data_IF_816500930482
#
_entry.id   IF_816500930482
#
_cell.length_a   1.000
_cell.length_b   1.000
_cell.length_c   1.000
_cell.angle_alpha   90.00
_cell.angle_beta   90.00
_cell.angle_gamma   90.00
#
_symmetry.space_group_name_H-M   'P 1'
#
loop_
_entity.id
_entity.type
_entity.pdbx_description
1 polymer ?
#
# COMPACT_ATOMS: atom_id res chain seq x y z
N UNK A 1 -34.88 -81.91 30.43
CA UNK A 1 -33.67 -82.22 29.99
C UNK A 1 -33.60 -81.86 28.50
N UNK A 2 -32.49 -81.89 27.65
CA UNK A 2 -31.09 -80.94 28.60
C UNK A 2 -31.63 -79.70 28.27
N UNK A 3 -30.79 -78.77 27.34
CA UNK A 3 -29.59 -78.63 27.78
C UNK A 3 -29.26 -76.92 28.32
N UNK A 4 -27.79 -76.33 27.98
CA UNK A 4 -27.71 -74.67 27.96
C UNK A 4 -26.64 -74.34 26.95
N UNK A 5 -26.61 -73.01 26.37
CA UNK A 5 -25.30 -73.05 26.07
C UNK A 5 -25.40 -71.47 26.37
N UNK A 6 -24.54 -70.35 26.61
CA UNK A 6 -24.37 -69.23 27.73
C UNK A 6 -24.11 -68.13 26.17
N UNK A 7 -24.99 -66.84 27.08
CA UNK A 7 -24.55 -65.90 25.85
C UNK A 7 -23.10 -64.76 26.40
N UNK A 8 -22.30 -64.70 26.09
CA UNK A 8 -21.66 -63.37 26.25
C UNK A 8 -22.44 -62.15 26.05
N UNK A 9 -22.22 -61.32 26.88
CA UNK A 9 -22.84 -59.82 26.32
C UNK A 9 -21.52 -58.98 26.28
N UNK A 10 -21.46 -58.78 24.67
CA UNK A 10 -20.29 -57.32 25.01
C UNK A 10 -21.24 -56.17 25.34
N UNK A 11 -21.23 -55.25 25.63
CA UNK A 11 -21.93 -53.72 25.83
C UNK A 11 -21.49 -53.12 24.34
N UNK A 12 -22.67 -52.64 23.89
CA UNK A 12 -22.77 -52.11 22.86
C UNK A 12 -21.90 -50.36 23.00
N UNK A 13 -21.54 -49.47 22.44
CA UNK A 13 -20.77 -48.36 22.31
C UNK A 13 -21.84 -47.24 22.41
N UNK A 14 -21.61 -46.55 23.10
CA UNK A 14 -22.57 -45.33 22.75
C UNK A 14 -21.01 -44.04 23.55
N UNK A 15 -20.05 -43.70 22.80
CA UNK A 15 -19.75 -42.01 22.51
C UNK A 15 -20.61 -41.66 22.12
N UNK A 16 -21.18 -40.51 23.50
CA UNK A 16 -21.70 -38.98 22.86
C UNK A 16 -20.28 -38.18 22.12
N UNK A 17 -19.58 -38.55 21.08
CA UNK A 17 -19.00 -37.41 20.60
C UNK A 17 -19.61 -36.39 20.27
N UNK A 18 -19.61 -35.43 21.49
CA UNK A 18 -20.31 -33.98 21.68
C UNK A 18 -19.59 -33.00 20.07
N UNK A 19 -20.32 -32.77 19.21
CA UNK A 19 -20.01 -32.15 18.00
C UNK A 19 -19.78 -30.59 18.60
N UNK A 20 -18.79 -30.24 19.20
CA UNK A 20 -18.71 -28.88 19.26
C UNK A 20 -17.84 -28.24 18.29
N UNK A 21 -19.02 -27.71 17.56
CA UNK A 21 -19.35 -26.83 16.27
C UNK A 21 -18.33 -25.47 16.63
N UNK A 22 -17.14 -25.75 16.48
CA UNK A 22 -16.71 -24.19 17.01
C UNK A 22 -17.47 -22.83 16.02
N UNK A 23 -18.01 -21.93 16.34
CA UNK A 23 -18.75 -20.75 15.60
C UNK A 23 -17.59 -20.50 14.93
N UNK A 24 -17.71 -20.56 13.59
CA UNK A 24 -16.45 -19.58 12.50
C UNK A 24 -16.84 -18.29 12.88
N UNK A 25 -16.13 -17.65 13.91
CA UNK A 25 -15.88 -16.00 14.13
C UNK A 25 -15.56 -15.75 13.03
N UNK A 26 -16.86 -14.53 12.68
CA UNK A 26 -16.50 -13.48 11.66
C UNK A 26 -15.41 -12.11 12.17
N UNK A 27 -14.01 -12.07 11.64
CA UNK A 27 -13.27 -11.68 12.44
C UNK A 27 -13.14 -10.60 13.24
N UNK A 28 -13.85 -10.32 14.02
CA UNK A 28 -13.74 -9.03 14.78
C UNK A 28 -12.46 -8.67 15.47
N UNK A 29 -12.25 -7.43 15.31
CA UNK A 29 -10.86 -7.37 16.16
C UNK A 29 -11.11 -7.30 17.07
N UNK A 30 -10.04 -7.60 17.92
CA UNK A 30 -10.29 -7.92 19.60
C UNK A 30 -10.47 -6.25 20.20
N UNK A 31 -10.53 -5.72 21.52
CA UNK A 31 -11.22 -5.32 22.15
C UNK A 31 -9.55 -4.10 22.21
N UNK A 32 -8.04 -5.10 22.53
CA UNK A 32 -7.23 -3.94 22.27
C UNK A 32 -6.92 -2.97 21.05
N UNK A 33 -7.37 -4.29 19.81
CA UNK A 33 -7.18 -3.15 18.84
C UNK A 33 -8.11 -2.48 18.47
N UNK A 34 -9.19 -2.40 18.88
CA UNK A 34 -10.67 -1.31 18.70
C UNK A 34 -10.15 -0.34 19.78
N UNK A 35 -9.15 -0.30 20.70
CA UNK A 35 -8.80 0.49 21.60
C UNK A 35 -7.20 1.19 21.39
N UNK A 36 -6.53 0.60 19.93
CA UNK A 36 -5.51 1.29 19.73
C UNK A 36 -6.05 2.23 18.11
N UNK A 37 -7.27 1.40 17.29
CA UNK A 37 -7.84 2.46 16.33
C UNK A 37 -8.64 3.67 16.91
N UNK A 38 -8.87 3.46 18.29
CA UNK A 38 -9.01 4.81 18.47
C UNK A 38 -8.15 5.79 19.22
N UNK A 39 -7.35 5.46 20.06
CA UNK A 39 -6.13 6.16 20.42
C UNK A 39 -5.80 6.80 19.10
N UNK A 40 -5.18 6.11 17.65
CA UNK A 40 -4.56 6.16 17.05
C UNK A 40 -5.61 8.04 16.24
N UNK A 41 -6.58 7.58 16.02
CA UNK A 41 -7.60 8.47 15.57
C UNK A 41 -7.68 9.95 16.05
N UNK A 42 -7.02 9.32 17.68
CA UNK A 42 -6.61 11.03 18.24
C UNK A 42 -5.94 12.01 18.22
N UNK A 43 -4.86 11.07 17.49
CA UNK A 43 -3.75 11.76 17.14
C UNK A 43 -3.83 12.96 16.20
N UNK A 44 -3.47 14.30 16.78
CA UNK A 44 -3.20 15.42 15.87
C UNK A 44 -2.83 15.52 14.41
N UNK A 45 -1.86 14.69 14.01
CA UNK A 45 -1.07 14.31 12.88
C UNK A 45 -0.11 13.29 12.86
N UNK A 46 0.45 13.14 11.67
CA UNK A 46 1.28 11.91 11.62
C UNK A 46 2.21 11.70 12.40
N UNK A 47 3.02 12.74 12.72
CA UNK A 47 4.39 12.38 13.97
C UNK A 47 3.97 12.05 15.30
N UNK A 48 2.38 12.42 15.51
CA UNK A 48 1.94 12.30 16.73
C UNK A 48 1.44 10.16 16.40
N UNK A 49 0.68 10.35 15.56
CA UNK A 49 0.41 8.68 15.18
C UNK A 49 1.92 7.74 15.50
N UNK A 50 2.35 7.93 14.72
CA UNK A 50 3.50 7.16 14.34
C UNK A 50 4.59 7.22 16.14
N UNK A 51 4.32 8.33 16.63
CA UNK A 51 4.75 8.21 18.44
C UNK A 51 4.11 7.29 18.97
N UNK A 52 2.83 7.52 19.22
CA UNK A 52 1.88 6.75 19.18
C UNK A 52 2.03 5.14 19.30
N UNK A 53 2.11 4.88 17.91
CA UNK A 53 2.10 3.46 17.68
C UNK A 53 3.41 2.68 18.29
N UNK A 54 4.69 3.29 18.18
CA UNK A 54 6.00 2.76 18.85
C UNK A 54 5.92 2.36 19.85
N UNK A 55 4.82 3.33 21.08
CA UNK A 55 4.41 2.75 22.52
C UNK A 55 3.66 1.79 22.56
N UNK A 56 2.45 2.10 21.81
CA UNK A 56 1.57 1.26 21.79
C UNK A 56 1.44 -0.23 21.42
N UNK A 57 2.37 -0.81 20.39
CA UNK A 57 1.92 -1.75 19.52
C UNK A 57 3.21 -3.01 20.51
N UNK A 58 3.95 -2.26 21.39
CA UNK A 58 5.04 -2.92 22.27
C UNK A 58 4.12 -3.60 23.84
N UNK A 59 2.63 -3.07 23.53
CA UNK A 59 1.83 -3.24 24.77
C UNK A 59 0.78 -3.99 24.63
N UNK A 60 1.13 -4.30 23.18
CA UNK A 60 -0.85 -5.01 22.98
C UNK A 60 -0.39 -6.58 22.73
N UNK A 61 -1.24 -7.39 22.81
CA UNK A 61 -1.59 -9.32 22.82
C UNK A 61 -0.79 -9.66 21.45
N UNK A 62 0.48 -10.49 21.67
CA UNK A 62 1.04 -11.32 20.25
C UNK A 62 0.10 -11.51 18.91
N UNK A 63 -1.05 -11.72 19.38
CA UNK A 63 -1.93 -11.73 17.87
C UNK A 63 -2.46 -10.25 17.17
N UNK A 64 -2.10 -9.35 18.02
CA UNK A 64 -2.48 -7.61 17.12
C UNK A 64 -1.61 -7.10 17.22
N UNK A 65 0.19 -7.85 17.82
CA UNK A 65 1.29 -6.81 17.06
C UNK A 65 1.32 -6.78 15.14
N UNK A 66 0.88 -7.56 14.76
CA UNK A 66 1.09 -7.49 12.98
C UNK A 66 0.43 -6.52 12.83
N UNK A 67 -0.95 -6.20 13.00
CA UNK A 67 -2.20 -5.22 12.73
C UNK A 67 -1.31 -3.88 13.40
N UNK A 68 -0.58 -3.90 14.55
CA UNK A 68 -0.49 -2.52 14.46
C UNK A 68 0.83 -2.02 14.01
N UNK A 69 1.95 -2.87 13.52
CA UNK A 69 3.02 -2.89 12.43
C UNK A 69 3.09 -2.73 11.31
N UNK A 70 2.04 -3.10 10.87
CA UNK A 70 0.92 -2.47 9.22
C UNK A 70 0.53 -0.91 9.57
N UNK A 71 0.10 -0.33 10.56
CA UNK A 71 -0.73 0.71 10.76
C UNK A 71 0.76 1.23 11.47
N UNK A 72 1.90 0.75 11.75
CA UNK A 72 2.94 1.77 11.91
C UNK A 72 3.72 1.99 10.72
N UNK A 73 4.40 1.08 9.81
CA UNK A 73 5.20 1.31 8.52
C UNK A 73 4.00 1.86 7.65
N UNK A 74 2.50 1.92 7.77
CA UNK A 74 2.02 2.82 7.04
C UNK A 74 1.98 3.93 6.92
N UNK A 75 2.27 4.66 8.78
CA UNK A 75 2.01 6.03 9.37
C UNK A 75 4.10 6.50 8.47
N UNK A 76 4.91 5.49 8.56
CA UNK A 76 6.38 5.66 7.95
C UNK A 76 6.53 5.78 6.86
N UNK A 77 6.17 5.60 6.18
CA UNK A 77 5.04 5.63 4.20
C UNK A 77 4.40 6.75 4.25
N UNK A 78 3.76 7.34 4.97
CA UNK A 78 3.20 8.49 5.28
C UNK A 78 3.53 9.40 5.50
N UNK A 79 5.01 9.31 6.39
CA UNK A 79 5.64 10.45 6.69
C UNK A 79 7.18 10.71 5.78
N UNK A 80 6.93 9.72 4.51
CA UNK A 80 8.35 9.87 3.54
C UNK A 80 9.32 8.90 3.94
N UNK A 81 9.56 7.88 4.96
CA UNK A 81 10.24 7.31 5.53
C UNK A 81 9.99 5.48 4.89
N UNK A 82 10.27 5.85 3.68
CA UNK A 82 10.25 4.41 3.04
C UNK A 82 10.30 3.01 3.41
N UNK A 83 12.21 3.50 3.72
CA UNK A 83 12.78 2.33 3.44
C UNK A 83 12.70 1.57 4.89
N UNK A 84 11.85 2.67 6.11
CA UNK A 84 11.77 2.52 7.44
C UNK A 84 10.28 1.63 7.01
N UNK A 85 9.27 1.82 6.50
CA UNK A 85 8.65 1.19 6.31
C UNK A 85 8.39 -0.03 5.90
N UNK A 86 9.32 -0.48 4.89
CA UNK A 86 9.88 -1.46 4.06
C UNK A 86 10.48 -3.04 5.41
N UNK A 87 11.35 -2.07 6.40
CA UNK A 87 12.13 -2.41 7.39
C UNK A 87 11.53 -3.47 8.47
N UNK A 88 10.37 -2.25 9.01
CA UNK A 88 9.51 -2.85 10.49
C UNK A 88 8.28 -3.64 9.66
N UNK A 89 7.81 -3.03 8.71
CA UNK A 89 6.77 -3.85 8.27
C UNK A 89 7.06 -5.03 6.80
N UNK A 90 8.11 -6.29 6.90
CA UNK A 90 8.53 -7.10 5.72
C UNK A 90 7.16 -8.06 5.23
N UNK A 91 6.12 -7.58 5.42
CA UNK A 91 4.51 -8.04 5.43
C UNK A 91 4.23 -8.78 4.00
N UNK A 92 4.55 -9.99 3.69
CA UNK A 92 4.25 -10.50 2.31
C UNK A 92 3.06 -11.16 2.09
N UNK A 93 2.79 -11.65 0.99
CA UNK A 93 1.87 -12.72 0.96
C UNK A 93 2.43 -13.79 0.98
N UNK A 94 2.16 -15.05 1.44
CA UNK A 94 3.16 -16.81 1.61
C UNK A 94 3.10 -16.96 0.30
N UNK A 95 4.20 -16.84 -0.58
CA UNK A 95 4.33 -17.60 -1.79
C UNK A 95 4.49 -19.22 -0.93
N UNK A 96 3.75 -20.07 -1.99
CA UNK A 96 3.65 -21.17 -1.55
C UNK A 96 4.74 -22.45 -2.00
N UNK A 97 5.36 -22.91 -1.38
CA UNK A 97 6.86 -23.53 -1.73
C UNK A 97 6.92 -24.51 -3.13
N UNK A 98 5.70 -24.78 -3.44
CA UNK A 98 5.45 -25.41 -5.19
C UNK A 98 5.39 -24.36 -6.29
N UNK A 99 5.29 -22.70 -5.61
CA UNK A 99 4.84 -21.82 -6.64
C UNK A 99 5.96 -21.94 -7.71
N UNK A 100 5.89 -22.31 -8.97
CA UNK A 100 6.44 -22.60 -10.42
C UNK A 100 7.13 -21.30 -10.62
N UNK A 101 8.48 -20.89 -10.18
CA UNK A 101 8.94 -19.43 -10.63
C UNK A 101 9.38 -19.30 -11.82
N UNK A 102 9.30 -18.06 -12.63
CA UNK A 102 8.89 -18.38 -14.17
C UNK A 102 11.04 -17.69 -14.44
N UNK A 103 11.67 -19.10 -15.38
CA UNK A 103 12.67 -18.89 -15.59
C UNK A 103 13.17 -18.31 -17.25
N UNK A 104 14.36 -17.76 -17.13
CA UNK A 104 14.58 -16.92 -18.72
C UNK A 104 14.43 -17.55 -20.03
N UNK A 105 14.35 -19.53 -20.11
CA UNK A 105 13.93 -20.29 -20.70
C UNK A 105 12.79 -19.68 -21.62
N UNK A 106 11.60 -19.71 -20.69
CA UNK A 106 10.10 -19.40 -21.41
C UNK A 106 9.67 -18.15 -21.23
N UNK A 107 10.32 -17.37 -20.36
CA UNK A 107 10.09 -16.27 -19.95
C UNK A 107 10.61 -15.16 -20.47
N UNK A 108 10.49 -13.72 -20.58
CA UNK A 108 10.83 -12.39 -21.01
C UNK A 108 10.02 -11.26 -20.07
N UNK A 109 10.81 -10.63 -20.00
CA UNK A 109 10.52 -9.65 -19.43
C UNK A 109 10.12 -8.20 -20.00
N UNK A 110 9.19 -8.16 -19.46
CA UNK A 110 8.49 -6.49 -21.05
C UNK A 110 8.06 -5.56 -19.94
N UNK A 111 7.79 -4.47 -20.20
CA UNK A 111 7.57 -2.75 -19.72
C UNK A 111 5.94 -3.50 -19.29
N UNK A 112 5.77 -3.01 -18.05
CA UNK A 112 4.07 -3.27 -17.54
C UNK A 112 3.70 -2.67 -17.76
N UNK A 113 3.41 -1.31 -18.39
CA UNK A 113 2.50 -0.20 -18.56
C UNK A 113 2.24 -0.70 -20.03
N UNK A 114 2.96 -0.76 -20.91
CA UNK A 114 2.75 -0.94 -21.93
C UNK A 114 1.90 -2.47 -22.18
N UNK A 115 2.36 -3.74 -21.61
CA UNK A 115 1.39 -4.63 -21.46
C UNK A 115 -0.11 -5.02 -21.26
N UNK A 116 -0.07 -3.96 -20.14
CA UNK A 116 -1.48 -4.05 -19.11
C UNK A 116 -2.17 -3.18 -20.22
N UNK A 117 -1.97 -1.98 -20.61
CA UNK A 117 -2.24 -0.91 -21.81
C UNK A 117 -3.41 -2.31 -22.97
N UNK A 118 -1.99 -2.71 -23.70
CA UNK A 118 -2.64 -3.95 -24.13
C UNK A 118 -3.79 -5.04 -23.88
N UNK A 119 -3.38 -5.33 -22.67
CA UNK A 119 -5.01 -6.18 -22.11
C UNK A 119 -6.14 -5.27 -21.73
N UNK A 120 -5.56 -4.02 -21.29
CA UNK A 120 -7.06 -3.59 -20.69
C UNK A 120 -7.89 -2.94 -21.99
N UNK A 121 -7.50 -2.84 -23.26
CA UNK A 121 -7.92 -2.30 -24.74
C UNK A 121 -9.30 -3.26 -24.43
N UNK A 122 -10.02 -4.22 -24.08
CA UNK A 122 -10.68 -5.15 -24.37
C UNK A 122 -11.58 -5.43 -23.01
N UNK A 123 -11.50 -4.16 -21.70
CA UNK A 123 -11.57 -5.14 -20.70
C UNK A 123 -12.37 -3.30 -20.26
N UNK A 124 -13.86 -3.25 -19.73
CA UNK A 124 -14.35 -2.25 -19.35
C UNK A 124 -14.03 -1.99 -17.87
N UNK A 125 -13.25 -2.72 -16.70
CA UNK A 125 -12.97 -3.09 -15.44
C UNK A 125 -11.81 -3.33 -15.61
N UNK A 126 -10.41 -2.45 -14.68
CA UNK A 126 -8.80 -2.85 -14.54
C UNK A 126 -9.03 -2.00 -13.46
N UNK A 127 -8.14 -3.43 -12.18
CA UNK A 127 -8.12 -3.24 -11.29
C UNK A 127 -6.27 -3.16 -11.24
N UNK A 128 -6.21 -2.61 -10.19
CA UNK A 128 -4.06 -2.81 -9.74
C UNK A 128 -4.40 -2.25 -8.55
N UNK A 129 -3.68 -3.65 -7.41
CA UNK A 129 -3.75 -3.59 -6.07
C UNK A 129 -2.33 -2.57 -5.76
N UNK A 130 -2.51 -2.09 -4.75
CA UNK A 130 -0.99 -1.52 -3.74
C UNK A 130 -0.71 -1.94 -2.37
N UNK A 131 0.49 -1.65 -1.63
CA UNK A 131 0.10 -1.96 -0.82
C UNK A 131 0.54 -0.79 0.68
N UNK A 132 -0.17 -0.71 1.20
CA UNK A 132 -0.31 1.19 2.07
C UNK A 132 0.87 0.90 2.74
N UNK A 133 2.13 0.72 3.42
CA UNK A 133 2.84 0.65 3.69
C UNK A 133 4.42 0.79 2.59
N UNK A 134 4.16 1.02 1.68
CA UNK A 134 4.88 0.99 0.29
C UNK A 134 4.49 1.23 -1.33
N UNK A 135 4.84 2.88 -0.97
CA UNK A 135 4.51 3.82 -2.20
C UNK A 135 5.24 3.70 -3.45
N UNK A 136 6.15 2.17 -3.53
CA UNK A 136 6.79 1.88 -4.85
C UNK A 136 5.94 1.47 -5.54
N UNK A 137 4.75 0.65 -5.08
CA UNK A 137 3.68 0.41 -5.66
C UNK A 137 3.00 1.34 -6.78
N UNK A 138 3.04 2.47 -6.29
CA UNK A 138 1.98 3.70 -6.59
C UNK A 138 2.54 4.41 -8.31
N UNK A 139 3.91 4.23 -8.46
CA UNK A 139 4.38 4.33 -9.92
C UNK A 139 3.71 3.77 -10.80
N UNK A 140 3.42 2.51 -11.19
CA UNK A 140 2.65 1.93 -11.83
C UNK A 140 1.22 2.45 -12.54
N UNK A 141 0.59 2.89 -11.22
CA UNK A 141 -0.56 3.12 -11.08
C UNK A 141 -0.64 4.69 -12.03
N UNK A 142 0.42 5.92 -11.41
CA UNK A 142 1.02 7.36 -12.43
C UNK A 142 1.31 6.97 -13.61
N UNK A 143 1.62 5.77 -14.00
CA UNK A 143 2.19 5.56 -15.30
C UNK A 143 0.89 5.17 -16.09
N UNK A 144 -0.34 4.26 -15.46
CA UNK A 144 -1.37 3.83 -16.19
C UNK A 144 -2.00 4.90 -16.18
N UNK A 145 -2.36 6.13 -15.39
CA UNK A 145 -3.38 6.98 -15.37
C UNK A 145 -3.62 7.64 -16.73
N UNK A 146 -2.44 8.06 -17.84
CA UNK A 146 -2.43 9.05 -18.85
C UNK A 146 -2.91 7.52 -20.05
N UNK A 147 -2.51 6.78 -19.62
CA UNK A 147 -2.57 5.39 -20.87
C UNK A 147 -3.78 5.03 -20.61
N UNK A 148 -4.80 4.24 -20.03
CA UNK A 148 -6.24 3.69 -19.72
C UNK A 148 -6.77 5.51 -19.95
N UNK A 149 -6.58 6.52 -19.36
CA UNK A 149 -7.26 7.77 -19.87
C UNK A 149 -7.62 7.98 -21.43
N UNK A 150 -6.58 7.62 -22.08
CA UNK A 150 -6.34 7.60 -23.54
C UNK A 150 -7.26 6.63 -24.57
N UNK A 151 -7.16 5.17 -23.32
CA UNK A 151 -7.96 4.17 -24.18
C UNK A 151 -9.47 4.41 -23.96
N UNK A 152 -9.99 5.57 -23.16
CA UNK A 152 -11.68 5.86 -22.89
C UNK A 152 -11.93 5.17 -21.47
N UNK A 153 -11.24 4.79 -20.41
CA UNK A 153 -11.45 4.74 -18.96
C UNK A 153 -11.77 6.36 -18.93
N UNK A 154 -12.81 6.57 -17.90
CA UNK A 154 -13.50 7.67 -17.93
C UNK A 154 -13.67 8.13 -16.50
N UNK A 155 -13.90 6.21 -15.42
CA UNK A 155 -13.42 6.72 -14.09
C UNK A 155 -12.48 6.06 -13.50
N UNK A 156 -11.91 6.57 -12.35
CA UNK A 156 -10.93 6.59 -11.65
C UNK A 156 -11.01 6.37 -10.21
N UNK A 157 -11.11 4.96 -9.42
CA UNK A 157 -11.52 4.95 -8.34
C UNK A 157 -10.32 4.49 -7.51
N UNK A 158 -10.92 5.52 -6.27
CA UNK A 158 -9.18 4.74 -5.00
C UNK A 158 -9.62 4.63 -3.74
N UNK A 159 -8.94 4.10 -3.24
CA UNK A 159 -9.73 2.93 -1.70
C UNK A 159 -9.65 4.49 -0.64
N UNK A 160 -8.99 4.90 -1.15
CA UNK A 160 -8.13 5.99 0.29
C UNK A 160 -8.93 7.14 0.46
N UNK A 161 -10.20 7.33 -0.02
CA UNK A 161 -11.15 8.44 -0.34
C UNK A 161 -12.71 8.16 0.28
N UNK A 162 -13.02 9.41 0.45
CA UNK A 162 -14.60 8.59 1.08
C UNK A 162 -15.24 9.72 1.13
N UNK A 163 -16.54 9.99 0.86
CA UNK A 163 -17.50 10.50 0.17
C UNK A 163 -18.07 12.30 1.21
N UNK A 164 -16.84 12.50 1.40
CA UNK A 164 -16.74 13.59 2.58
C UNK A 164 -16.34 15.34 1.80
N UNK A 165 -15.74 14.91 0.98
CA UNK A 165 -15.06 16.08 0.32
C UNK A 165 -15.84 16.05 -0.92
N UNK A 166 -16.77 17.08 -1.09
CA UNK A 166 -17.82 17.22 -2.25
C UNK A 166 -16.35 18.69 -3.15
N UNK A 167 -16.05 19.16 -2.75
CA UNK A 167 -14.77 20.06 -3.48
C UNK A 167 -13.70 19.71 -4.08
N UNK A 168 -13.44 18.23 -3.89
CA UNK A 168 -12.19 17.94 -4.26
C UNK A 168 -12.11 17.82 -5.82
N UNK A 169 -13.09 17.29 -6.61
CA UNK A 169 -13.05 18.00 -7.87
C UNK A 169 -12.76 19.04 -8.84
N UNK A 170 -13.56 19.78 -7.69
CA UNK A 170 -13.21 21.60 -8.38
C UNK A 170 -12.19 22.32 -7.74
N UNK A 171 -11.88 21.79 -6.81
CA UNK A 171 -10.31 22.02 -6.30
C UNK A 171 -8.72 21.94 -6.87
N UNK A 172 -9.28 20.40 -7.54
CA UNK A 172 -7.85 19.73 -7.90
C UNK A 172 -7.10 18.82 -7.48
N UNK A 173 -6.77 19.06 -6.45
CA UNK A 173 -6.10 18.63 -5.28
C UNK A 173 -6.99 17.64 -4.03
N UNK A 174 -6.34 16.51 -3.58
CA UNK A 174 -6.45 16.17 -1.81
C UNK A 174 -5.87 17.57 -0.87
N UNK A 175 -6.90 16.77 -0.01
CA UNK A 175 -6.51 17.55 1.43
C UNK A 175 -6.28 16.19 2.28
N UNK A 176 -6.51 16.57 3.52
CA UNK A 176 -6.54 15.24 4.75
C UNK A 176 -7.80 15.35 5.01
N UNK A 177 -9.01 15.97 4.86
CA UNK A 177 -10.05 15.75 4.55
C UNK A 177 -10.90 15.22 3.08
N UNK A 178 -9.86 14.52 2.34
CA UNK A 178 -10.51 14.52 1.40
C UNK A 178 -10.91 12.38 1.88
N UNK A 179 -10.40 12.43 2.42
CA UNK A 179 -10.61 10.35 2.67
C UNK A 179 -9.96 10.19 4.16
N UNK A 180 -9.28 8.64 4.03
CA UNK A 180 -8.34 8.06 5.16
C UNK A 180 -6.88 8.69 5.09
N UNK A 181 -6.35 7.98 6.61
CA UNK A 181 -4.80 9.03 6.51
C UNK A 181 -3.97 8.18 5.52
N UNK A 182 -3.95 7.37 4.51
CA UNK A 182 -3.28 6.21 3.27
C UNK A 182 -3.26 7.40 1.99
N UNK A 183 -4.04 8.63 2.37
CA UNK A 183 -3.56 10.01 1.32
C UNK A 183 -2.88 10.60 1.46
N UNK A 184 -2.19 10.65 2.94
CA UNK A 184 -1.34 11.70 3.48
C UNK A 184 0.25 11.49 2.84
N UNK A 185 0.39 10.43 2.45
CA UNK A 185 1.66 9.47 1.57
C UNK A 185 1.16 10.51 0.22
N UNK A 186 2.74 11.16 -0.07
CA UNK A 186 2.40 12.42 -1.53
C UNK A 186 2.53 11.42 -2.33
N UNK A 187 2.50 10.09 -3.14
CA UNK A 187 2.58 9.72 -4.40
C UNK A 187 0.98 9.10 -4.83
N UNK A 188 0.04 8.82 -3.38
CA UNK A 188 -1.32 8.71 -3.61
C UNK A 188 -1.49 10.41 -3.94
N UNK A 189 -1.12 11.26 -2.85
CA UNK A 189 -1.91 12.63 -3.28
C UNK A 189 -1.68 12.98 -4.46
N UNK A 190 -0.50 12.63 -5.55
CA UNK A 190 -0.04 12.53 -7.07
C UNK A 190 -1.00 11.99 -8.20
N UNK A 191 -1.30 10.45 -7.30
CA UNK A 191 -2.59 9.85 -8.49
C UNK A 191 -3.61 10.47 -8.40
N UNK A 192 -4.28 10.94 -7.20
CA UNK A 192 -5.65 11.80 -6.94
C UNK A 192 -5.62 13.04 -7.79
N UNK A 193 -4.43 14.11 -7.80
CA UNK A 193 -4.23 15.06 -8.91
C UNK A 193 -4.18 14.56 -10.25
N UNK A 194 -2.93 13.85 -10.30
CA UNK A 194 -3.27 13.47 -12.44
C UNK A 194 -4.52 12.73 -12.50
N UNK A 195 -5.80 11.99 -11.65
CA UNK A 195 -6.40 11.57 -12.12
C UNK A 195 -7.83 12.94 -12.60
N UNK A 196 -7.26 13.63 -11.62
CA UNK A 196 -8.48 14.98 -11.89
C UNK A 196 -7.95 15.81 -12.75
N UNK A 197 -6.24 15.84 -12.66
CA UNK A 197 -5.82 16.94 -14.32
C UNK A 197 -6.06 16.23 -15.49
N UNK A 198 -6.44 14.88 -15.74
CA UNK A 198 -6.18 13.67 -16.91
C UNK A 198 -8.58 13.71 -17.02
N UNK A 199 -8.94 14.34 -16.27
CA UNK A 199 -10.49 14.74 -16.84
C UNK A 199 -10.94 13.10 -16.19
N UNK A 200 -10.67 12.23 -15.21
CA UNK A 200 -11.05 11.22 -15.12
C UNK A 200 -12.44 11.83 -13.72
N UNK A 201 -13.67 11.36 -13.78
CA UNK A 201 -14.68 11.23 -12.82
C UNK A 201 -13.64 10.55 -11.39
N UNK A 202 -13.32 11.33 -10.52
CA UNK A 202 -12.96 10.36 -9.48
C UNK A 202 -13.70 9.94 -8.05
N UNK A 203 -14.03 8.38 -8.33
CA UNK A 203 -14.95 7.68 -7.67
C UNK A 203 -14.30 7.00 -5.82
N UNK A 204 -14.76 7.78 -4.99
CA UNK A 204 -15.21 7.49 -3.52
C UNK A 204 -15.32 5.89 -3.26
N UNK A 205 -14.82 5.01 -2.72
CA UNK A 205 -15.89 3.69 -2.86
C UNK A 205 -15.46 3.03 -1.12
N UNK A 206 -14.74 3.18 -0.62
CA UNK A 206 -14.32 2.51 0.87
C UNK A 206 -15.94 2.87 1.72
N UNK A 207 -15.88 1.94 2.80
CA UNK A 207 -17.14 1.61 3.60
C UNK A 207 -16.20 1.59 4.83
N UNK A 208 -16.43 2.40 6.04
CA UNK A 208 -16.99 2.11 7.51
C UNK A 208 -17.74 1.01 7.32
N UNK A 209 -17.13 -0.12 8.20
CA UNK A 209 -17.59 -1.73 8.48
C UNK A 209 -17.18 -2.63 9.44
N UNK A 210 -17.80 -3.41 9.70
CA UNK A 210 -17.49 -3.73 11.03
C UNK A 210 -17.02 -5.71 10.94
N UNK A 211 -16.63 -6.20 9.57
CA UNK A 211 -15.89 -7.16 8.78
C UNK A 211 -15.41 -6.76 7.69
N UNK A 212 -14.41 -7.69 7.67
CA UNK A 212 -14.08 -8.03 5.96
C UNK A 212 -14.86 -8.26 5.00
N UNK A 213 -15.85 -8.78 5.06
CA UNK A 213 -16.81 -9.59 4.50
C UNK A 213 -17.56 -8.00 4.08
N UNK A 214 -18.22 -7.51 5.27
CA UNK A 214 -18.67 -6.20 5.12
C UNK A 214 -18.13 -5.39 4.31
N UNK A 215 -17.14 -4.88 3.99
CA UNK A 215 -15.71 -3.71 3.29
C UNK A 215 -15.91 -4.32 2.33
N UNK A 216 -15.42 -5.29 1.83
CA UNK A 216 -15.86 -6.05 0.08
C UNK A 216 -16.91 -5.83 -0.34
N UNK A 217 -17.77 -6.08 0.09
CA UNK A 217 -19.41 -5.78 -0.22
C UNK A 217 -19.33 -4.61 -0.30
N UNK A 218 -19.38 -3.68 0.35
CA UNK A 218 -19.83 -2.35 0.25
C UNK A 218 -19.26 -1.40 -0.94
N UNK A 219 -17.49 -1.77 -0.63
CA UNK A 219 -16.57 -1.38 -1.73
C UNK A 219 -17.44 -1.78 -3.65
N UNK A 220 -17.68 -2.98 -3.20
CA UNK A 220 -18.43 -3.54 -4.60
C UNK A 220 -19.59 -2.99 -5.04
N UNK A 221 -20.59 -2.53 -3.80
CA UNK A 221 -21.91 -2.24 -4.22
C UNK A 221 -21.42 -0.43 -4.79
N UNK A 222 -20.61 -0.03 -3.97
CA UNK A 222 -20.46 1.61 -4.18
C UNK A 222 -19.86 1.99 -5.49
N UNK A 223 -18.80 1.14 -6.09
CA UNK A 223 -18.50 1.04 -7.25
C UNK A 223 -19.67 0.83 -8.69
N UNK A 224 -20.44 0.02 -8.10
CA UNK A 224 -21.26 -0.57 -9.20
C UNK A 224 -22.78 0.19 -9.03
N UNK A 225 -23.07 1.19 -7.97
CA UNK A 225 -23.83 2.13 -7.63
C UNK A 225 -23.75 3.83 -8.68
N UNK A 226 -22.27 3.93 -8.66
CA UNK A 226 -21.64 5.25 -8.56
C UNK A 226 -21.44 5.12 -9.85
N UNK A 227 -20.73 4.67 -10.67
CA UNK A 227 -20.45 4.10 -12.21
C UNK A 227 -20.82 2.94 -13.08
N UNK A 228 -21.37 2.05 -12.72
CA UNK A 228 -22.46 0.92 -13.34
C UNK A 228 -24.12 1.33 -13.55
N UNK A 229 -24.42 1.30 -12.49
CA UNK A 229 -25.91 1.52 -12.15
C UNK A 229 -27.06 2.56 -13.12
N UNK A 230 -25.83 3.79 -14.24
CA UNK A 230 -26.44 4.52 -14.34
C UNK A 230 -25.52 4.39 -15.82
N UNK A 231 -24.51 3.78 -15.96
CA UNK A 231 -24.20 3.67 -17.35
C UNK A 231 -23.09 1.96 -17.42
N UNK A 232 -23.78 1.72 -17.94
CA UNK A 232 -23.53 -0.08 -17.98
C UNK A 232 -22.13 -0.09 -18.91
N UNK A 233 -21.89 1.00 -19.80
CA UNK A 233 -20.80 1.05 -20.93
C UNK A 233 -19.55 1.79 -20.42
N UNK A 234 -19.52 2.07 -18.87
CA UNK A 234 -18.77 3.17 -18.37
C UNK A 234 -17.06 2.45 -18.45
N UNK A 235 -16.10 2.84 -18.30
CA UNK A 235 -14.57 2.56 -18.35
C UNK A 235 -14.04 2.57 -16.93
N UNK A 236 -13.70 1.79 -15.83
CA UNK A 236 -13.49 1.86 -14.85
C UNK A 236 -12.21 1.67 -14.57
N UNK A 237 -11.21 2.13 -14.11
CA UNK A 237 -9.91 2.29 -13.49
C UNK A 237 -9.98 2.27 -11.80
N UNK A 238 -9.46 1.39 -10.58
CA UNK A 238 -9.64 1.09 -9.65
C UNK A 238 -7.91 0.92 -8.95
N UNK A 239 -8.19 1.52 -8.32
CA UNK A 239 -6.40 1.20 -7.13
C UNK A 239 -7.18 1.26 -5.67
N UNK A 240 -6.66 -0.19 -5.43
CA UNK A 240 -6.99 -0.46 -4.34
C UNK A 240 -5.97 -1.84 -3.26
N UNK A 241 -6.05 -2.13 -1.78
CA UNK A 241 -5.26 -2.81 -1.00
C UNK A 241 -5.34 -3.75 -1.55
N UNK A 242 -4.12 -4.63 -1.63
CA UNK A 242 -3.62 -6.03 -1.50
C UNK A 242 -4.44 -7.10 -2.67
N UNK A 243 -5.43 -7.99 -1.39
CA UNK A 243 -6.71 -8.85 -2.17
C UNK A 243 -7.68 -8.22 -2.76
N UNK A 244 -8.06 -7.05 -2.32
CA UNK A 244 -9.01 -6.47 -2.67
C UNK A 244 -9.90 -6.66 -4.21
N UNK A 245 -8.48 -6.78 -5.27
CA UNK A 245 -8.77 -7.37 -6.52
C UNK A 245 -9.16 -8.57 -7.14
N UNK A 246 -8.66 -9.44 -5.92
CA UNK A 246 -9.05 -10.95 -6.25
C UNK A 246 -10.09 -11.65 -6.81
N UNK A 247 -10.22 -12.27 -8.25
CA UNK A 247 -11.15 -12.18 -8.66
C UNK A 247 -12.00 -13.96 -8.58
N UNK A 248 -11.21 -14.52 -7.02
CA UNK A 248 -11.36 -15.71 -6.00
C UNK A 248 -11.40 -15.27 -4.46
N UNK A 249 -12.02 -16.31 -4.34
CA UNK A 249 -11.66 -16.70 -2.60
C UNK A 249 -10.25 -17.09 -2.21
N UNK A 250 -9.50 -16.40 -1.33
CA UNK A 250 -7.92 -17.61 -0.78
C UNK A 250 -7.20 -16.49 -0.26
N UNK A 251 -6.40 -15.49 -0.74
CA UNK A 251 -5.74 -14.39 -0.23
C UNK A 251 -6.46 -13.54 1.40
N UNK A 252 -7.77 -13.28 1.21
CA UNK A 252 -8.53 -12.70 2.51
C UNK A 252 -9.25 -14.09 2.98
N UNK A 253 -8.99 -15.32 2.85
CA UNK A 253 -9.07 -16.21 3.36
C UNK A 253 -10.78 -16.73 2.74
N UNK A 254 -11.53 -16.96 3.57
CA UNK A 254 -13.24 -17.30 3.60
C UNK A 254 -14.09 -16.37 2.64
N UNK A 255 -13.35 -14.77 3.12
CA UNK A 255 -14.07 -13.84 2.63
C UNK A 255 -14.13 -13.98 0.96
N UNK A 256 -15.01 -13.25 0.43
CA UNK A 256 -15.57 -13.43 -1.41
C UNK A 256 -14.96 -11.55 -1.27
N UNK A 257 -14.11 -11.42 -2.23
CA UNK A 257 -13.21 -10.02 -2.42
C UNK A 257 -14.17 -9.02 -3.35
N UNK A 258 -13.45 -7.96 -2.59
CA UNK A 258 -14.46 -6.63 -4.01
C UNK A 258 -14.80 -6.62 -5.21
N UNK A 259 -13.36 -7.65 -6.22
CA UNK A 259 -13.51 -7.61 -7.49
C UNK A 259 -14.25 -8.85 -7.52
N UNK A 260 -14.60 -10.18 -7.25
CA UNK A 260 -15.39 -11.09 -7.12
C UNK A 260 -16.76 -10.72 -7.05
N UNK A 261 -17.17 -9.61 -6.03
CA UNK A 261 -18.41 -9.26 -6.01
C UNK A 261 -18.88 -8.42 -7.13
N UNK A 262 -17.90 -7.33 -7.63
CA UNK A 262 -17.83 -6.15 -8.71
C UNK A 262 -18.44 -7.19 -10.12
N UNK A 263 -17.80 -8.06 -10.29
CA UNK A 263 -17.85 -9.16 -11.31
C UNK A 263 -19.32 -9.35 -11.27
N UNK A 264 -20.06 -10.07 -10.03
CA UNK A 264 -21.36 -10.71 -10.18
C UNK A 264 -22.60 -9.56 -10.29
N UNK A 265 -21.81 -8.39 -9.40
CA UNK A 265 -23.12 -7.16 -9.83
C UNK A 265 -22.86 -6.45 -11.16
N UNK A 266 -21.85 -6.69 -11.51
CA UNK A 266 -21.68 -5.92 -13.29
C UNK A 266 -21.71 -6.60 -14.47
N UNK A 267 -21.59 -8.34 -14.66
CA UNK A 267 -21.29 -9.24 -15.28
C UNK A 267 -20.67 -9.02 -16.12
N UNK A 268 -19.59 -7.49 -15.63
CA UNK A 268 -18.21 -7.44 -15.93
C UNK A 268 -17.03 -8.70 -15.47
N UNK A 269 -16.26 -8.96 -16.41
CA UNK A 269 -15.04 -9.67 -15.70
C UNK A 269 -13.97 -8.60 -15.44
N UNK A 270 -13.43 -8.19 -14.92
CA UNK A 270 -12.10 -7.40 -14.72
C UNK A 270 -10.66 -8.09 -15.15
N UNK A 271 -9.98 -7.13 -15.54
CA UNK A 271 -8.62 -7.32 -15.90
C UNK A 271 -8.05 -7.18 -14.00
N UNK A 272 -7.52 -7.69 -13.49
CA UNK A 272 -6.88 -7.73 -12.14
C UNK A 272 -5.11 -7.81 -11.94
N UNK A 273 -4.75 -7.12 -11.52
CA UNK A 273 -2.76 -6.76 -11.74
C UNK A 273 -2.69 -6.80 -10.12
N UNK A 274 -1.92 -8.03 -9.85
CA UNK A 274 -1.10 -7.66 -8.31
C UNK A 274 0.48 -7.01 -8.34
N UNK A 275 0.62 -6.72 -7.78
CA UNK A 275 2.31 -5.73 -7.32
C UNK A 275 2.44 -5.74 -5.89
N UNK A 276 1.91 -6.96 -5.36
CA UNK A 276 1.55 -7.04 -3.82
C UNK A 276 2.49 -8.31 -3.41
N UNK A 277 2.43 -9.34 -4.24
CA UNK A 277 2.47 -10.70 -3.47
C UNK A 277 4.11 -10.91 -3.46
N UNK A 278 5.17 -10.59 -5.02
CA UNK A 278 6.38 -10.59 -5.11
C UNK A 278 7.00 -9.01 -4.98
N UNK A 279 7.48 -8.57 -3.48
CA UNK A 279 8.12 -7.26 -3.26
C UNK A 279 9.48 -7.54 -2.79
N UNK A 280 10.19 -6.25 -2.82
CA UNK A 280 10.98 -6.00 -2.11
C UNK A 280 10.65 -6.59 -0.99
N UNK A 281 12.18 -6.40 -0.04
CA UNK A 281 11.93 -6.09 1.86
C UNK A 281 13.41 -5.91 1.98
N UNK A 282 13.33 -5.32 3.75
CA UNK A 282 14.42 -4.83 4.24
C UNK A 282 14.43 -5.43 5.41
N UNK A 283 16.01 -6.08 6.08
CA UNK A 283 16.94 -6.61 5.33
C UNK A 283 16.08 -6.90 3.64
N UNK A 284 17.03 -7.52 2.69
CA UNK A 284 17.35 -8.62 2.21
C UNK A 284 17.48 -10.01 2.25
N UNK A 285 16.55 -10.70 2.35
CA UNK A 285 16.62 -12.04 2.14
C UNK A 285 16.52 -12.96 0.31
N UNK A 286 16.96 -14.00 0.84
CA UNK A 286 16.91 -14.82 -0.27
C UNK A 286 15.33 -15.32 -0.67
N UNK A 287 14.63 -15.36 -1.83
CA UNK A 287 13.17 -15.44 -2.01
C UNK A 287 12.56 -15.60 -3.43
N UNK A 288 11.28 -15.67 -3.97
CA UNK A 288 11.08 -15.84 -4.78
C UNK A 288 11.24 -13.99 -5.41
N UNK A 289 10.83 -13.17 -4.85
CA UNK A 289 11.44 -11.67 -5.88
C UNK A 289 12.75 -11.64 -6.11
N UNK A 290 13.30 -12.07 -5.10
CA UNK A 290 14.89 -11.55 -5.50
C UNK A 290 15.28 -12.50 -6.56
N UNK A 291 15.19 -13.50 -6.78
CA UNK A 291 15.40 -14.76 -7.94
C UNK A 291 14.59 -14.15 -8.98
N UNK A 292 12.90 -13.53 -8.97
CA UNK A 292 12.96 -13.00 -9.89
C UNK A 292 13.60 -11.96 -11.02
N UNK A 293 13.86 -10.64 -10.08
CA UNK A 293 14.31 -9.53 -9.90
C UNK A 293 15.56 -10.04 -10.34
N UNK A 294 16.47 -10.87 -9.88
CA UNK A 294 18.30 -11.30 -10.69
C UNK A 294 17.91 -11.89 -11.82
N UNK A 295 16.27 -12.78 -12.40
CA UNK A 295 16.77 -13.04 -13.41
C UNK A 295 16.40 -12.68 -14.41
N UNK A 296 15.58 -11.45 -14.32
CA UNK A 296 14.67 -10.27 -14.77
C UNK A 296 15.04 -8.76 -14.86
N UNK A 297 16.43 -8.29 -14.91
CA UNK A 297 16.87 -7.50 -14.76
C UNK A 297 15.97 -6.05 -15.21
N UNK A 298 15.45 -4.99 -14.43
CA UNK A 298 14.83 -3.77 -15.13
C UNK A 298 14.62 -2.71 -14.29
N UNK A 299 14.40 -1.50 -15.40
CA UNK A 299 14.85 -0.21 -14.69
C UNK A 299 13.24 0.36 -14.05
N UNK A 300 12.25 -0.23 -14.66
CA UNK A 300 11.06 0.38 -14.04
C UNK A 300 10.19 -1.13 -13.79
N UNK A 301 8.37 -0.89 -13.49
CA UNK A 301 7.92 -1.68 -13.53
C UNK A 301 7.46 -2.39 -14.67
N UNK A 302 7.83 -4.00 -14.49
CA UNK A 302 7.83 -4.78 -15.53
C UNK A 302 6.84 -6.04 -15.15
N UNK A 303 6.74 -7.20 -16.00
CA UNK A 303 5.95 -7.96 -16.17
C UNK A 303 6.46 -8.88 -17.45
N UNK A 304 6.33 -10.58 -16.97
CA UNK A 304 6.96 -11.80 -17.56
C UNK A 304 6.11 -12.25 -18.60
N UNK A 305 6.20 -12.17 -19.57
CA UNK A 305 5.72 -13.06 -21.16
C UNK A 305 6.08 -14.25 -20.94
N UNK A 306 5.34 -14.75 -21.30
CA UNK A 306 5.79 -16.46 -21.87
C UNK A 306 6.26 -15.97 -23.45
N UNK A 307 7.43 -17.02 -24.08
CA UNK A 307 7.81 -16.59 -25.29
C UNK A 307 7.17 -17.10 -26.37
N UNK A 308 6.61 -18.17 -25.97
CA UNK A 308 5.61 -18.87 -27.06
C UNK A 308 4.45 -18.40 -27.31
N UNK A 309 3.59 -17.51 -26.23
CA UNK A 309 1.94 -17.43 -26.44
C UNK A 309 2.14 -16.29 -26.37
N UNK A 310 3.44 -15.21 -25.91
CA UNK A 310 2.88 -13.80 -25.00
C UNK A 310 2.16 -13.29 -24.12
N UNK A 311 1.53 -14.69 -23.26
CA UNK A 311 0.40 -14.10 -22.30
C UNK A 311 1.51 -13.54 -21.08
N UNK A 312 0.88 -12.41 -20.17
CA UNK A 312 1.03 -12.54 -18.64
C UNK A 312 1.29 -13.55 -18.25
N UNK A 313 2.25 -13.67 -17.18
CA UNK A 313 2.44 -14.30 -15.95
C UNK A 313 1.30 -14.13 -15.37
N UNK A 314 0.91 -14.96 -13.82
CA UNK A 314 0.35 -15.37 -12.80
C UNK A 314 0.54 -16.34 -12.30
N UNK A 315 1.11 -16.26 -11.09
CA UNK A 315 1.02 -17.51 -10.18
C UNK A 315 0.01 -17.41 -9.35
N UNK A 316 -1.43 -16.92 -9.57
CA UNK A 316 -2.90 -17.40 -9.40
C UNK A 316 -3.94 -17.08 -9.96
N UNK A 317 -4.01 -17.48 -11.41
CA UNK A 317 -4.57 -16.70 -12.63
C UNK A 317 -6.11 -16.93 -11.73
N UNK A 318 -6.44 -18.08 -11.09
CA UNK A 318 -8.30 -17.65 -10.72
C UNK A 318 -8.26 -16.27 -9.58
N UNK A 319 -7.01 -15.67 -9.52
CA UNK A 319 -7.14 -14.45 -8.21
C UNK A 319 -7.06 -13.74 -9.25
N UNK A 320 -5.96 -13.47 -9.87
CA UNK A 320 -5.24 -12.27 -10.37
C UNK A 320 -4.73 -12.18 -12.03
N UNK A 321 -4.89 -11.66 -13.06
CA UNK A 321 -4.27 -12.19 -14.43
C UNK A 321 -3.03 -11.96 -14.64
N UNK A 322 -2.23 -11.34 -13.95
CA UNK A 322 -0.98 -10.12 -14.07
C UNK A 322 0.07 -9.77 -12.84
N UNK A 323 0.84 -10.82 -12.23
CA UNK A 323 1.85 -10.34 -11.69
C UNK A 323 2.25 -9.18 -11.87
N UNK A 324 3.42 -8.06 -11.76
CA UNK A 324 4.05 -7.20 -11.58
C UNK A 324 5.04 -7.33 -10.78
N UNK A 325 6.36 -7.36 -11.78
CA UNK A 325 7.18 -7.00 -10.47
C UNK A 325 7.84 -5.62 -10.50
N UNK A 326 8.06 -4.85 -9.33
CA UNK A 326 9.02 -3.57 -9.25
C UNK A 326 10.05 -3.96 -9.27
N UNK A 327 11.58 -3.50 -9.95
CA UNK A 327 12.88 -3.76 -9.67
C UNK A 327 13.50 -3.05 -8.17
N UNK A 328 14.27 -3.69 -7.85
CA UNK A 328 14.83 -3.70 -6.35
C UNK A 328 14.85 -1.44 -6.34
N UNK A 329 14.45 -1.41 -5.36
CA UNK A 329 14.56 0.16 -4.75
C UNK A 329 15.85 0.61 -3.81
N UNK A 330 16.17 -0.17 -3.31
CA UNK A 330 17.62 -0.61 -2.40
C UNK A 330 18.59 -1.19 -3.04
N UNK A 331 19.65 -0.02 -3.51
CA UNK A 331 21.01 -0.62 -3.96
C UNK A 331 21.63 -0.98 -5.54
N UNK A 332 21.26 -0.05 -6.18
CA UNK A 332 21.83 -0.25 -7.24
C UNK A 332 22.15 1.51 -7.65
N UNK A 333 21.73 2.43 -7.55
CA UNK A 333 22.26 4.03 -7.36
C UNK A 333 21.82 4.99 -6.32
N UNK A 334 21.66 4.59 -5.12
CA UNK A 334 20.35 4.84 -4.19
C UNK A 334 21.76 6.38 -3.77
N UNK A 335 21.25 7.73 -3.91
CA UNK A 335 22.19 8.83 -3.76
C UNK A 335 22.63 8.74 -2.13
N UNK A 336 23.24 8.74 -1.55
CA UNK A 336 23.54 9.66 0.19
C UNK A 336 22.91 10.61 -0.02
N UNK A 337 22.01 10.14 1.68
CA UNK A 337 21.38 10.93 1.86
C UNK A 337 22.56 10.36 3.84
N UNK A 338 22.57 11.95 4.70
CA UNK A 338 23.54 11.66 5.40
C UNK A 338 23.37 10.91 6.60
N UNK A 339 23.54 9.65 6.98
CA UNK A 339 23.20 8.51 8.30
C UNK A 339 24.73 8.58 8.44
N UNK A 340 25.53 8.61 9.01
CA UNK A 340 26.58 7.65 9.85
C UNK A 340 26.50 7.96 11.35
N UNK A 341 26.37 6.72 12.11
CA UNK A 341 27.05 6.61 13.18
C UNK A 341 26.21 5.65 14.26
N UNK A 342 26.78 4.34 15.11
CA UNK A 342 26.02 3.43 15.53
C UNK A 342 25.36 3.90 17.07
N UNK A 343 24.35 3.42 17.51
CA UNK A 343 23.72 3.26 18.94
C UNK A 343 24.40 3.75 20.20
N UNK A 344 25.41 4.77 20.26
CA UNK A 344 25.08 5.08 21.79
C UNK A 344 25.15 6.60 22.23
N UNK A 345 24.52 6.85 23.49
CA UNK A 345 24.00 7.58 24.20
C UNK A 345 22.59 8.32 23.88
N UNK A 346 21.82 7.58 24.11
CA UNK A 346 20.54 8.79 24.49
C UNK A 346 20.26 7.83 25.96
N UNK A 347 20.07 8.74 27.15
CA UNK A 347 20.10 8.31 28.93
C UNK A 347 18.67 8.28 28.68
N UNK A 348 18.06 7.72 29.58
CA UNK A 348 16.38 7.58 29.84
C UNK A 348 14.96 7.62 28.61
N UNK A 349 15.11 6.57 28.17
CA UNK A 349 13.86 6.05 27.97
C UNK A 349 14.49 4.55 27.70
N UNK A 350 13.69 3.33 28.07
CA UNK A 350 14.03 2.13 28.08
C UNK A 350 13.80 2.04 26.94
N UNK A 351 14.39 1.43 26.11
CA UNK A 351 14.71 0.62 24.28
C UNK A 351 15.09 -0.64 24.96
N UNK A 352 14.04 -1.49 25.26
CA UNK A 352 14.84 -2.99 25.54
C UNK A 352 14.49 -3.41 24.29
N UNK A 353 14.05 -3.16 22.72
CA UNK A 353 14.41 -4.00 21.77
C UNK A 353 15.31 -2.79 21.00
N UNK A 354 16.26 -3.82 20.23
CA UNK A 354 17.07 -3.04 19.39
C UNK A 354 16.76 -3.15 18.38
N UNK A 355 16.01 -1.25 18.20
CA UNK A 355 16.02 -0.90 16.79
C UNK A 355 17.17 -0.58 15.94
N UNK A 356 17.42 -1.94 15.36
CA UNK A 356 18.50 -2.24 14.08
C UNK A 356 19.63 -1.46 14.14
N UNK A 357 20.87 -1.50 14.74
CA UNK A 357 22.09 -1.11 14.65
C UNK A 357 22.72 -1.50 13.76
N UNK A 358 21.72 -1.67 12.34
CA UNK A 358 22.54 -1.96 11.00
C UNK A 358 22.61 -0.75 10.38
N UNK A 359 23.31 -0.51 9.50
CA UNK A 359 23.94 0.56 8.78
C UNK A 359 22.68 0.74 7.53
N UNK A 360 21.51 0.68 7.70
CA UNK A 360 20.64 1.19 6.50
C UNK A 360 20.96 3.11 5.94
N UNK A 361 21.52 2.79 5.12
CA UNK A 361 21.97 4.03 4.75
C UNK A 361 20.29 4.88 4.42
N UNK A 362 20.05 5.76 5.30
CA UNK A 362 18.72 6.35 5.09
C UNK A 362 18.18 7.14 3.79
N UNK A 363 19.01 6.73 3.07
CA UNK A 363 18.50 7.23 1.52
C UNK A 363 17.44 6.85 0.48
N UNK A 364 16.37 7.98 0.45
CA UNK A 364 15.15 8.07 0.18
C UNK A 364 15.11 7.48 -1.39
N UNK A 365 14.52 6.07 -1.87
CA UNK A 365 14.56 5.70 -2.96
C UNK A 365 14.72 6.30 -4.07
N UNK A 366 15.38 5.68 -5.00
CA UNK A 366 15.96 6.22 -6.35
C UNK A 366 14.02 6.54 -7.41
N UNK A 367 13.44 5.03 -7.35
CA UNK A 367 11.79 5.63 -7.91
C UNK A 367 11.35 6.50 -7.80
N UNK A 368 11.83 7.40 -6.48
CA UNK A 368 10.91 8.85 -5.80
C UNK A 368 11.00 9.66 -7.40
N UNK A 369 11.80 9.42 -8.30
CA UNK A 369 12.45 10.49 -9.33
C UNK A 369 11.33 10.35 -10.58
N UNK A 370 10.70 9.26 -10.46
CA UNK A 370 9.62 8.90 -11.18
C UNK A 370 9.60 9.22 -12.70
N UNK A 371 10.92 8.28 -13.27
CA UNK A 371 11.53 8.21 -14.08
C UNK A 371 12.42 9.73 -14.41
N UNK A 372 12.64 10.34 -13.92
CA UNK A 372 13.29 11.71 -13.85
C UNK A 372 12.35 13.10 -13.88
N UNK A 373 10.88 12.54 -13.80
CA UNK A 373 9.82 13.42 -13.88
C UNK A 373 10.01 14.14 -12.42
N UNK A 374 10.83 14.08 -11.53
CA UNK A 374 10.68 14.55 -10.19
C UNK A 374 12.60 14.53 -9.76
N UNK A 375 12.98 15.87 -9.56
CA UNK A 375 14.24 15.89 -9.32
C UNK A 375 14.55 16.42 -7.88
N UNK A 376 15.48 16.01 -7.76
CA UNK A 376 16.22 16.43 -5.77
C UNK A 376 16.18 17.44 -5.67
N UNK A 377 15.35 17.63 -4.29
CA UNK A 377 16.20 18.93 -3.62
C UNK A 377 16.39 18.46 -1.98
N UNK A 378 17.61 19.76 -1.77
CA UNK A 378 18.03 19.01 -0.72
C UNK A 378 17.33 19.59 0.77
N UNK A 379 17.27 18.85 1.73
CA UNK A 379 16.96 19.66 2.91
C UNK A 379 17.61 19.29 4.02
N UNK A 380 17.33 19.66 5.45
CA UNK A 380 18.17 19.40 6.30
C UNK A 380 17.36 20.06 7.41
N UNK A 381 18.05 19.61 8.78
CA UNK A 381 17.09 19.66 10.15
C UNK A 381 17.46 21.04 10.22
N UNK A 382 18.20 21.41 9.82
CA UNK A 382 18.38 23.23 9.80
C UNK A 382 17.02 23.73 9.88
N UNK A 383 15.84 23.22 8.72
CA UNK A 383 14.74 23.92 8.86
C UNK A 383 14.04 23.55 9.90
N UNK A 384 14.22 22.71 10.84
CA UNK A 384 13.37 21.92 12.23
C UNK A 384 14.22 23.25 13.23
N UNK A 385 14.96 23.90 12.93
CA UNK A 385 15.39 25.02 14.79
C UNK A 385 15.85 24.00 15.37
N UNK A 386 16.67 23.24 15.61
CA UNK A 386 17.30 22.40 16.54
C UNK A 386 15.69 21.43 17.28
N UNK A 387 14.51 20.93 16.88
CA UNK A 387 13.32 20.76 17.34
C UNK A 387 13.04 19.28 16.35
N UNK A 388 13.64 18.40 17.01
CA UNK A 388 13.34 16.62 16.61
C UNK A 388 12.18 16.19 17.33
N UNK A 389 11.19 15.05 16.94
CA UNK A 389 11.28 14.93 15.69
C UNK A 389 10.43 16.04 15.01
N UNK A 390 10.51 16.43 13.88
CA UNK A 390 10.19 17.39 12.81
C UNK A 390 9.81 16.73 11.32
N UNK A 391 8.88 17.51 10.69
CA UNK A 391 8.78 17.15 9.52
C UNK A 391 8.71 18.46 8.57
N UNK A 392 9.20 18.09 7.41
CA UNK A 392 9.60 18.89 6.38
C UNK A 392 8.37 18.39 5.24
N UNK A 393 7.44 19.31 5.13
CA UNK A 393 6.76 19.28 3.79
C UNK A 393 6.44 20.22 2.66
N UNK A 394 6.78 19.38 1.35
CA UNK A 394 6.53 20.62 -0.12
C UNK A 394 5.32 20.53 -0.59
N UNK A 395 4.86 21.81 -0.52
CA UNK A 395 2.92 22.27 -1.20
C UNK A 395 3.11 22.66 -2.23
N UNK A 396 2.51 22.64 -3.24
CA UNK A 396 2.12 23.57 -4.52
C UNK A 396 2.20 24.98 -3.60
N UNK A 397 2.48 26.17 -4.40
CA UNK A 397 2.23 27.51 -3.96
C UNK A 397 0.81 28.13 -4.35
N UNK A 398 0.41 27.22 -5.02
CA UNK A 398 -1.47 27.49 -5.34
C UNK A 398 -1.83 26.64 -4.57
N UNK A 399 -1.46 25.97 -3.90
CA UNK A 399 -2.10 24.64 -3.20
C UNK A 399 -2.72 25.33 -1.76
N UNK A 400 -3.77 25.13 -0.77
CA UNK A 400 -4.00 25.19 0.49
C UNK A 400 -2.55 24.91 1.27
N UNK A 401 -3.23 25.34 2.64
CA UNK A 401 -1.98 24.56 3.74
C UNK A 401 -2.38 23.18 4.06
N UNK A 402 -3.62 22.55 4.02
CA UNK A 402 -4.32 21.49 4.40
C UNK A 402 -4.05 20.59 3.19
N UNK A 403 -3.37 20.60 1.70
CA UNK A 403 -3.43 20.06 0.44
C UNK A 403 -2.58 19.09 0.85
N UNK A 404 -2.55 17.56 0.47
CA UNK A 404 -1.58 16.57 0.38
C UNK A 404 -0.01 17.24 -0.11
N UNK A 405 0.96 17.18 0.97
CA UNK A 405 1.98 17.32 0.50
C UNK A 405 2.38 16.69 -0.98
N UNK A 406 3.43 17.17 -2.53
CA UNK A 406 3.82 16.70 -3.40
C UNK A 406 5.21 15.99 -3.14
N UNK A 407 5.86 16.21 -1.58
CA UNK A 407 6.92 15.53 -1.18
C UNK A 407 6.91 15.75 0.38
N UNK A 408 7.36 14.94 1.30
CA UNK A 408 7.85 15.15 2.31
C UNK A 408 8.59 14.23 3.03
N UNK A 409 9.46 14.76 4.37
CA UNK A 409 10.22 13.68 4.95
C UNK A 409 10.24 14.01 6.35
N UNK A 410 10.11 13.16 7.40
CA UNK A 410 10.31 13.37 8.84
C UNK A 410 11.42 13.08 9.17
N UNK A 411 12.57 13.76 9.80
CA UNK A 411 13.86 14.30 10.53
C UNK A 411 13.40 13.67 12.24
N UNK A 412 13.77 12.40 12.08
CA UNK A 412 13.10 12.00 13.73
C UNK A 412 14.61 11.77 14.57
N UNK A 413 15.52 12.33 14.66
CA UNK A 413 16.75 12.57 15.46
C UNK A 413 17.84 13.37 14.33
N UNK A 414 19.06 14.07 15.50
CA UNK A 414 19.96 14.58 15.11
C UNK A 414 20.46 15.72 14.61
N UNK A 415 21.43 16.04 13.90
CA UNK A 415 21.58 16.72 12.91
C UNK A 415 21.95 16.01 11.27
N UNK A 416 21.32 15.79 10.20
CA UNK A 416 21.12 15.09 8.98
C UNK A 416 20.59 15.82 8.30
N UNK A 417 20.61 15.43 6.68
CA UNK A 417 20.81 15.92 5.40
C UNK A 417 20.02 14.66 4.43
N UNK A 418 18.89 15.06 4.09
CA UNK A 418 17.91 13.95 3.26
C UNK A 418 17.50 14.69 1.64
N UNK A 419 16.33 14.63 1.15
CA UNK A 419 15.85 14.77 -0.01
C UNK A 419 14.33 15.13 -0.37
N UNK A 420 13.78 16.05 -0.65
CA UNK A 420 12.52 15.95 -1.37
C UNK A 420 12.46 15.99 -2.98
N UNK A 421 11.78 14.97 -3.53
CA UNK A 421 11.58 14.57 -5.10
C UNK A 421 10.48 15.33 -5.96
N UNK A 422 10.39 16.43 -6.22
CA UNK A 422 9.34 17.24 -6.85
C UNK A 422 9.55 17.98 -8.28
N UNK A 423 8.71 17.92 -8.87
CA UNK A 423 8.36 18.37 -10.32
C UNK A 423 9.20 19.67 -10.38
N UNK A 424 9.34 20.03 -11.66
CA UNK A 424 9.68 21.26 -12.15
C UNK A 424 8.32 22.40 -11.71
N UNK A 425 8.55 23.74 -10.97
CA UNK A 425 7.69 24.44 -10.00
C UNK A 425 7.84 24.94 -8.76
N UNK A 426 7.12 25.21 -8.51
CA UNK A 426 7.19 26.50 -7.12
C UNK A 426 6.25 25.75 -5.96
N UNK A 427 7.32 25.55 -4.59
CA UNK A 427 6.97 25.09 -3.60
C UNK A 427 6.81 26.40 -2.20
N UNK A 428 5.82 26.20 -1.51
CA UNK A 428 6.14 25.99 -0.16
C UNK A 428 6.75 24.86 0.16
N UNK A 429 7.96 25.17 1.10
CA UNK A 429 8.14 24.32 2.21
C UNK A 429 7.93 24.90 3.65
N UNK A 430 7.53 23.64 4.41
CA UNK A 430 6.99 24.12 5.43
C UNK A 430 7.67 22.64 6.96
N UNK A 431 8.48 23.22 7.86
CA UNK A 431 8.85 22.54 8.93
C UNK A 431 7.86 22.87 9.92
N UNK A 432 7.79 21.45 10.61
CA UNK A 432 6.88 21.69 11.62
C UNK A 432 6.88 20.40 12.55
N UNK A 433 6.59 20.63 14.14
CA UNK A 433 6.69 19.74 15.58
C UNK A 433 6.32 18.57 15.54
N UNK A 434 5.87 17.90 16.56
CA UNK A 434 5.10 16.96 16.78
C UNK A 434 3.20 17.44 17.30
N UNK A 435 3.29 18.82 18.02
CA UNK A 435 2.56 19.58 18.19
C UNK A 435 1.38 20.39 16.94
N UNK A 436 2.08 19.58 15.57
CA UNK A 436 2.13 20.80 14.18
C UNK A 436 2.33 22.09 14.60
N UNK A 437 3.37 22.70 15.70
CA UNK A 437 3.34 24.18 15.57
C UNK A 437 4.97 24.21 13.98
N UNK A 438 4.91 25.05 13.24
CA UNK A 438 5.48 25.67 12.26
C UNK A 438 6.87 25.78 13.10
N UNK A 439 7.99 25.77 12.59
CA UNK A 439 9.30 25.93 13.29
C UNK A 439 9.84 27.09 11.64
N UNK A 440 10.02 26.38 10.36
CA UNK A 440 10.30 27.89 9.62
C UNK A 440 9.17 27.41 8.35
N UNK A 441 9.61 28.49 7.00
CA UNK A 441 8.86 28.49 6.05
C UNK A 441 9.49 29.03 5.43
N UNK A 442 9.64 28.25 3.82
CA UNK A 442 10.23 28.45 2.53
C UNK A 442 9.45 28.75 1.34
N UNK A 443 9.77 29.25 0.21
CA UNK A 443 9.45 29.40 -1.33
C UNK A 443 10.92 28.82 -1.67
N UNK A 444 10.52 27.69 -2.60
CA UNK A 444 11.51 27.21 -3.63
C UNK A 444 11.33 27.24 -4.28
N UNK A 445 12.17 27.30 -5.77
CA UNK A 445 11.88 27.08 -7.30
C UNK A 445 12.21 25.90 -7.98
N UNK A 446 11.85 24.79 -7.85
CA UNK A 446 12.28 23.62 -9.01
C UNK A 446 12.11 24.11 -10.54
N UNK A 447 13.98 24.23 -10.93
CA UNK A 447 13.40 24.16 -11.98
C UNK A 447 13.76 22.97 -13.20
N UNK A 448 13.38 23.16 -14.41
CA UNK A 448 13.78 22.29 -15.36
C UNK A 448 15.32 21.65 -15.59
N UNK A 449 15.75 20.67 -16.14
CA UNK A 449 17.02 20.22 -16.47
C UNK A 449 17.81 20.61 -17.28
#
# INVERSE_FOLDING_TARGET
>A
MPARVLFRLLPVALCLSASLILPARAQSFSPAAVEMFHGLRQQPNDLARYVYLIKTAQELPATDRPLAMQMFASVENELGLYNEALRDFPLKSHVAVDTAIPTAARWKAADAADVIVRQAADRRVVLINEAHHDAHTRQLTLALLPRLRALGFDHFAAEALLDKDASLMSRGYPTANSGSDYLHEPSYGEIVRTAIRLGFKVVSYDVDSRSTQERETGQAKNLYRKVFARNPDARLFVHAGYAHIDKAKGRLGSTAPMAMQLQQLTGIEPLSIDQTQFREQIPREADAYTALVGNFPSKGPFVLLDRSTGKPWSAHPEQYDINVLLPPAAGQRAVESGYTQPSTIVHDMVRNQPMLAHFVNTQRPEWLTLHDERHPYTISTTLCRVTTPCVVDAHYVDEDNDAIAADRYAFMQGDTTSKLYLRPGRYRLRAWDIRGKTLAEQVITINER
#
